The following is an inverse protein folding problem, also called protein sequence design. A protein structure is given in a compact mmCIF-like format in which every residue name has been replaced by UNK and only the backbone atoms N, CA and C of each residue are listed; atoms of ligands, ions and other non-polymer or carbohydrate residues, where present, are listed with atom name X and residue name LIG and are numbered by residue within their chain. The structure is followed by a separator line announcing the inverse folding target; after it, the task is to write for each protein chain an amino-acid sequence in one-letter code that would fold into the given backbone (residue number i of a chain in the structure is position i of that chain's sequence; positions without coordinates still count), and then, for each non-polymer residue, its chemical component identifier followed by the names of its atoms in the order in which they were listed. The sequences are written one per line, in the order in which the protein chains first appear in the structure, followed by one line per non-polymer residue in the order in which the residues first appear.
data_IF_903784194095
#
_entry.id   IF_903784194095
#
_cell.length_a   1.000
_cell.length_b   1.000
_cell.length_c   1.000
_cell.angle_alpha   90.00
_cell.angle_beta   90.00
_cell.angle_gamma   90.00
#
_symmetry.space_group_name_H-M   'P 1'
#
loop_
_entity.id
_entity.type
_entity.pdbx_description
1 polymer ?
#
# COMPACT_ATOMS: atom_id res chain seq x y z
N UNK A 1 -13.42 -1.51 -7.29
CA UNK A 1 -12.40 -2.75 -7.56
C UNK A 1 -11.40 -2.67 -6.69
N UNK A 2 -11.20 -3.26 -5.58
CA UNK A 2 -10.00 -2.62 -3.93
C UNK A 2 -8.82 -3.37 -4.92
N UNK A 3 -7.70 -2.49 -4.68
CA UNK A 3 -6.47 -2.64 -4.64
C UNK A 3 -5.77 -3.11 -3.12
N UNK A 4 -5.59 -4.75 -3.14
CA UNK A 4 -4.87 -5.46 -1.92
C UNK A 4 -3.26 -4.88 -1.85
N UNK A 5 -2.84 -4.23 -0.85
CA UNK A 5 -1.46 -4.04 -1.06
C UNK A 5 -0.49 -5.52 -0.05
N UNK A 6 0.65 -5.96 -1.01
CA UNK A 6 1.08 -7.22 -0.20
C UNK A 6 2.08 -6.10 0.59
N UNK A 7 2.68 -7.18 1.67
CA UNK A 7 3.77 -6.78 2.63
C UNK A 7 4.71 -5.94 1.83
N UNK A 8 5.25 -6.38 1.11
CA UNK A 8 6.54 -6.33 0.27
C UNK A 8 5.90 -4.50 -0.22
N UNK A 9 4.76 -4.06 -0.82
CA UNK A 9 4.35 -2.61 -0.89
C UNK A 9 4.29 -1.65 0.32
N UNK A 10 3.95 -2.64 1.39
CA UNK A 10 3.96 -1.63 2.73
C UNK A 10 4.97 -1.09 3.17
N UNK A 11 6.38 -2.29 2.91
CA UNK A 11 7.32 -2.06 3.76
C UNK A 11 8.11 -0.82 2.31
N UNK A 12 7.63 -0.99 1.25
CA UNK A 12 7.97 0.27 0.59
C UNK A 12 7.96 1.54 0.89
N UNK A 13 6.12 1.44 1.01
CA UNK A 13 5.69 2.99 1.74
C UNK A 13 6.17 3.35 2.77
N UNK A 14 6.43 2.19 3.81
CA UNK A 14 6.97 2.70 5.46
C UNK A 14 8.66 3.32 4.90
N UNK A 15 9.39 2.45 3.95
CA UNK A 15 10.66 3.05 3.74
C UNK A 15 11.03 4.40 2.59
N UNK A 16 9.60 4.74 2.77
CA UNK A 16 9.51 6.13 2.28
C UNK A 16 9.71 5.74 0.66
N UNK A 17 9.67 5.03 -0.40
CA UNK A 17 9.95 4.52 -1.66
C UNK A 17 9.10 5.21 -2.83
N UNK A 18 9.90 6.19 -3.20
CA UNK A 18 8.94 7.43 -4.13
C UNK A 18 7.80 7.01 -5.04
N UNK A 19 8.30 5.94 -5.92
CA UNK A 19 7.53 5.25 -7.00
C UNK A 19 6.14 4.65 -6.19
N UNK A 20 6.54 3.51 -5.58
CA UNK A 20 5.30 3.33 -4.21
C UNK A 20 4.34 4.12 -3.69
N UNK A 21 5.28 5.62 -3.10
CA UNK A 21 4.59 6.41 -2.47
C UNK A 21 3.52 7.54 -3.64
N UNK A 22 4.16 7.61 -4.68
CA UNK A 22 3.42 8.55 -5.63
C UNK A 22 1.86 7.50 -6.69
N UNK A 23 2.51 6.12 -6.43
CA UNK A 23 0.98 5.35 -7.00
C UNK A 23 -0.32 5.34 -6.12
N UNK A 24 0.45 5.11 -4.72
CA UNK A 24 -0.48 4.78 -3.47
C UNK A 24 -1.47 6.39 -3.80
N UNK A 25 -0.91 7.66 -3.84
CA UNK A 25 -1.33 9.00 -3.59
C UNK A 25 -2.19 9.13 -4.65
N UNK A 26 -2.30 8.45 -5.87
CA UNK A 26 -3.25 8.07 -7.17
C UNK A 26 -4.35 7.43 -7.19
N UNK A 27 -4.00 6.63 -5.81
CA UNK A 27 -5.36 5.65 -5.67
C UNK A 27 -6.12 6.54 -4.57
N UNK A 28 -7.54 6.33 -4.61
CA UNK A 28 -8.35 6.99 -3.76
C UNK A 28 -8.45 5.39 -2.01
N UNK A 29 -8.06 6.72 -0.86
CA UNK A 29 -7.90 5.26 0.15
C UNK A 29 -8.86 4.38 0.64
N UNK A 30 -10.08 4.38 0.07
CA UNK A 30 -11.15 3.75 0.10
C UNK A 30 -11.12 2.29 -0.48
N UNK A 31 -10.14 3.00 -1.64
CA UNK A 31 -9.71 1.18 -2.53
C UNK A 31 -8.31 0.70 -2.28
N UNK A 32 -7.97 1.27 -1.20
CA UNK A 32 -7.00 0.50 -0.63
C UNK A 32 -6.90 -0.18 0.22
N UNK A 33 -6.69 -1.79 -0.03
CA UNK A 33 -6.79 -2.45 1.53
C UNK A 33 -5.58 -3.30 1.59
N UNK A 34 -5.46 -3.79 3.24
CA UNK A 34 -4.00 -4.52 3.21
C UNK A 34 -4.56 -5.69 4.43
N UNK A 35 -3.82 -6.85 4.16
CA UNK A 35 -4.33 -8.03 4.85
C UNK A 35 -4.42 -7.72 6.23
N UNK A 36 -4.95 -8.26 6.98
CA UNK A 36 -5.11 -8.32 8.77
C UNK A 36 -3.72 -9.15 9.46
N UNK A 37 -3.37 -10.07 8.06
CA UNK A 37 -2.19 -11.05 8.18
C UNK A 37 -0.85 -10.23 7.84
N UNK A 38 -0.69 -9.14 7.17
CA UNK A 38 0.63 -8.14 7.28
C UNK A 38 0.85 -7.53 8.38
N UNK A 39 0.09 -7.15 9.54
CA UNK A 39 0.27 -6.67 10.74
C UNK A 39 1.17 -7.63 11.71
N UNK A 40 2.59 -7.21 11.43
CA UNK A 40 3.46 -7.86 12.22
C UNK A 40 3.82 -6.98 13.42
#
# INVERSE_FOLDING_TARGET
MGYLLDTCVVSDFVKGEQNTLKQIKLIYPSDIFISSLTVM
#
